data_IF_024251322677
#
_entry.id   IF_024251322677
#
_cell.length_a   1.000
_cell.length_b   1.000
_cell.length_c   1.000
_cell.angle_alpha   90.00
_cell.angle_beta   90.00
_cell.angle_gamma   90.00
#
_symmetry.space_group_name_H-M   'P 1'
#
loop_
_entity.id
_entity.type
_entity.pdbx_description
1 polymer ?
#
# COMPACT_ATOMS: atom_id res chain seq x y z
N UNK A 1 13.27 -11.75 8.29
CA UNK A 1 12.46 -10.97 7.51
C UNK A 1 11.82 -9.45 8.96
N UNK A 2 11.73 -8.59 8.52
CA UNK A 2 11.44 -7.48 9.32
C UNK A 2 9.61 -7.27 9.28
N UNK A 3 8.86 -7.00 9.93
CA UNK A 3 8.03 -6.20 10.17
C UNK A 3 7.63 -4.79 11.14
N UNK A 4 7.85 -3.98 10.05
CA UNK A 4 7.95 -2.67 10.41
C UNK A 4 6.83 -2.24 11.52
N UNK A 5 5.65 -2.52 10.70
CA UNK A 5 3.88 -2.61 12.14
C UNK A 5 3.80 -0.77 12.41
N UNK A 6 4.41 -0.20 11.77
CA UNK A 6 4.00 1.64 11.48
C UNK A 6 4.26 2.20 10.58
N UNK A 7 4.37 1.77 9.47
CA UNK A 7 4.47 2.56 8.31
C UNK A 7 3.44 3.50 8.06
N UNK A 8 3.83 4.92 7.82
CA UNK A 8 3.06 6.22 7.89
C UNK A 8 3.85 7.06 6.82
N UNK A 9 3.06 8.25 6.54
CA UNK A 9 4.04 9.36 5.96
C UNK A 9 5.13 9.86 6.90
N UNK A 10 4.80 9.99 7.46
CA UNK A 10 5.57 10.62 8.77
C UNK A 10 7.25 10.02 9.09
N UNK A 11 7.21 8.32 8.88
CA UNK A 11 8.05 7.74 8.79
C UNK A 11 8.85 7.56 7.53
N UNK A 12 8.03 8.34 6.27
CA UNK A 12 9.34 8.34 5.37
C UNK A 12 9.74 9.45 5.15
N UNK A 13 11.23 9.16 4.43
CA UNK A 13 12.22 10.04 4.52
C UNK A 13 12.50 10.09 3.58
N UNK A 14 13.25 10.73 2.36
CA UNK A 14 14.26 10.44 1.15
C UNK A 14 16.16 10.87 2.05
N UNK A 15 16.84 10.63 1.22
CA UNK A 15 17.93 11.12 1.45
C UNK A 15 18.63 11.10 0.24
N UNK A 16 19.31 12.30 -0.23
CA UNK A 16 19.88 12.20 -1.18
C UNK A 16 21.18 11.81 -1.50
N UNK A 17 21.38 11.43 -2.45
CA UNK A 17 22.61 10.95 -2.53
C UNK A 17 23.48 11.70 -4.04
N UNK A 18 24.68 12.00 -3.36
CA UNK A 18 25.52 12.62 -4.36
C UNK A 18 26.45 12.09 -4.86
N UNK A 19 26.56 11.01 -4.67
CA UNK A 19 27.53 9.87 -5.89
C UNK A 19 26.98 8.97 -6.69
N UNK A 20 25.43 9.58 -7.58
CA UNK A 20 24.79 9.01 -8.50
C UNK A 20 23.97 10.10 -8.98
N UNK A 21 24.68 10.44 -10.54
CA UNK A 21 23.59 11.16 -10.80
C UNK A 21 22.13 10.97 -11.74
N UNK A 22 21.77 9.69 -11.70
CA UNK A 22 20.78 9.60 -12.50
C UNK A 22 19.63 9.15 -11.41
N UNK A 23 19.69 8.52 -10.11
CA UNK A 23 18.88 9.03 -9.10
C UNK A 23 19.31 9.68 -7.95
N UNK A 24 19.29 10.69 -7.66
CA UNK A 24 20.16 12.01 -6.60
C UNK A 24 19.48 11.65 -5.02
N UNK A 25 18.07 10.58 -4.95
CA UNK A 25 17.24 10.06 -4.00
C UNK A 25 16.88 8.92 -3.30
N UNK A 26 16.96 9.05 -2.43
CA UNK A 26 16.84 7.16 -1.72
C UNK A 26 15.42 7.64 -1.16
N UNK A 27 14.04 6.80 -1.08
CA UNK A 27 13.39 6.69 -0.19
C UNK A 27 14.11 6.14 1.24
N UNK A 28 14.01 6.33 3.17
CA UNK A 28 14.51 5.69 3.87
C UNK A 28 13.32 5.51 4.60
N UNK A 29 12.71 4.29 5.24
CA UNK A 29 11.73 3.93 5.96
C UNK A 29 12.41 4.09 7.40
N UNK A 30 12.18 4.72 8.36
CA UNK A 30 12.55 5.21 9.84
C UNK A 30 11.35 4.86 10.61
N UNK A 31 11.81 4.91 11.89
CA UNK A 31 10.84 4.53 12.99
C UNK A 31 10.40 2.81 13.44
N UNK A 32 11.54 2.09 13.60
CA UNK A 32 11.66 0.39 13.79
C UNK A 32 11.32 0.38 15.50
N UNK A 33 10.95 1.27 15.96
CA UNK A 33 10.63 1.01 17.49
C UNK A 33 9.23 -0.09 18.05
N UNK A 34 8.17 -0.18 16.87
CA UNK A 34 7.34 -1.01 16.48
C UNK A 34 7.68 -2.08 16.18
N UNK A 35 9.04 -2.31 15.59
CA UNK A 35 9.25 -3.48 14.78
C UNK A 35 9.41 -4.60 15.18
N UNK A 36 9.33 -5.94 14.84
CA UNK A 36 9.34 -7.04 14.75
C UNK A 36 9.91 -8.15 13.90
N UNK A 37 10.86 -8.72 14.16
CA UNK A 37 11.84 -9.72 13.54
C UNK A 37 10.90 -10.85 13.34
N UNK A 38 11.02 -11.50 12.43
CA UNK A 38 10.20 -13.22 12.53
C UNK A 38 11.15 -14.36 12.10
N UNK A 39 11.12 -15.15 12.57
CA UNK A 39 9.75 -15.58 13.79
C UNK A 39 9.57 -15.30 14.51
N UNK A 40 8.69 -14.93 14.93
CA UNK A 40 7.55 -14.15 16.33
C UNK A 40 8.36 -15.02 17.53
N UNK A 41 9.37 -14.05 18.47
CA UNK A 41 10.05 -15.11 19.40
C UNK A 41 8.97 -15.31 20.94
N UNK A 42 8.67 -14.24 20.72
CA UNK A 42 7.64 -13.41 22.34
C UNK A 42 6.06 -13.04 21.30
N UNK A 43 4.96 -13.24 21.87
CA UNK A 43 3.34 -12.71 21.77
C UNK A 43 3.48 -11.05 22.13
N UNK A 44 4.79 -10.27 21.85
CA UNK A 44 4.81 -9.11 22.39
C UNK A 44 3.71 -8.40 21.41
N UNK A 45 2.91 -7.85 22.31
CA UNK A 45 2.19 -6.85 22.11
C UNK A 45 0.79 -7.29 20.79
N UNK A 46 -0.31 -7.70 21.72
CA UNK A 46 -1.76 -7.54 20.68
C UNK A 46 -2.09 -6.13 21.13
N UNK A 47 -1.59 -5.26 21.10
CA UNK A 47 -1.60 -3.99 21.02
C UNK A 47 -1.98 -3.16 19.74
N UNK A 48 -2.82 -2.33 20.00
CA UNK A 48 -3.28 -1.76 18.46
C UNK A 48 -2.55 -0.80 18.17
N UNK A 49 -1.56 -1.03 17.46
CA UNK A 49 -0.07 -0.55 16.65
C UNK A 49 -0.08 -0.09 15.25
N UNK A 50 0.13 0.97 15.19
CA UNK A 50 0.48 1.89 13.63
C UNK A 50 -0.47 2.94 13.66
N UNK A 51 -0.82 3.82 12.88
CA UNK A 51 -1.13 4.86 12.92
C UNK A 51 -2.56 4.70 12.24
N UNK A 52 -3.82 5.73 12.54
CA UNK A 52 -5.05 4.73 12.05
C UNK A 52 -5.31 5.16 10.52
N UNK A 53 -4.85 6.45 10.09
CA UNK A 53 -5.51 5.99 8.27
C UNK A 53 -4.36 5.23 7.78
N UNK A 54 -3.10 4.87 8.19
CA UNK A 54 -2.46 4.10 7.59
C UNK A 54 -2.96 2.32 7.60
N UNK A 55 -3.24 2.13 9.15
CA UNK A 55 -3.50 1.21 9.67
C UNK A 55 -4.19 0.19 8.46
N UNK A 56 -4.12 -1.04 8.45
CA UNK A 56 -5.01 -1.56 7.70
C UNK A 56 -6.18 -2.72 8.21
N UNK A 57 -6.81 -2.79 7.49
CA UNK A 57 -8.95 -2.71 7.85
C UNK A 57 -8.75 -3.75 9.12
N UNK A 58 -7.90 -4.59 9.14
CA UNK A 58 -8.01 -6.37 9.76
C UNK A 58 -7.56 -5.51 11.44
N UNK A 59 -6.49 -4.56 11.43
CA UNK A 59 -6.22 -4.22 12.76
C UNK A 59 -6.55 -2.95 13.30
N UNK A 60 -8.21 -2.66 12.79
CA UNK A 60 -8.97 -1.52 13.24
C UNK A 60 -9.36 -1.78 13.97
N UNK A 61 -9.63 -1.25 15.64
CA UNK A 61 -10.42 -1.69 16.80
C UNK A 61 -10.25 -3.12 16.99
N UNK A 62 -9.43 -3.98 16.51
CA UNK A 62 -9.07 -5.25 17.12
C UNK A 62 -7.96 -5.54 17.81
N UNK A 63 -7.36 -6.24 19.05
CA UNK A 63 -6.30 -6.40 19.32
C UNK A 63 -5.82 -7.79 19.12
N UNK A 64 -6.60 -8.40 19.11
CA UNK A 64 -6.20 -10.13 19.00
C UNK A 64 -5.56 -10.34 17.43
N UNK A 65 -5.27 -9.45 16.79
CA UNK A 65 -5.03 -9.54 15.25
C UNK A 65 -3.28 -9.80 15.02
N UNK A 66 -2.96 -10.90 14.73
CA UNK A 66 -1.56 -10.61 14.35
C UNK A 66 -1.24 -10.11 13.60
N UNK A 67 -0.53 -8.80 13.12
CA UNK A 67 0.35 -8.10 12.70
C UNK A 67 1.12 -8.77 11.87
N UNK A 68 0.47 -8.79 9.94
CA UNK A 68 1.42 -9.60 9.01
C UNK A 68 1.76 -8.57 8.19
N UNK A 69 2.78 -9.44 6.75
CA UNK A 69 3.52 -8.70 5.98
C UNK A 69 2.57 -7.92 5.12
N UNK A 70 1.27 -8.65 4.90
CA UNK A 70 0.26 -7.86 4.24
C UNK A 70 -0.20 -6.40 4.64
N UNK A 71 -0.01 -6.56 5.86
CA UNK A 71 -1.17 -5.32 6.70
C UNK A 71 0.34 -3.83 6.44
N UNK A 72 1.56 -4.04 6.36
CA UNK A 72 2.66 -3.25 6.15
C UNK A 72 2.53 -2.71 4.58
N UNK A 73 2.57 -3.77 4.08
CA UNK A 73 2.21 -3.52 2.22
C UNK A 73 0.93 -2.51 2.06
N UNK A 74 -0.17 -2.94 2.51
CA UNK A 74 -1.47 -1.98 2.67
C UNK A 74 -1.34 -0.86 3.34
N UNK A 75 -0.36 -0.50 4.20
CA UNK A 75 0.21 1.13 5.07
C UNK A 75 0.88 1.62 4.02
N UNK A 76 1.70 1.01 3.42
CA UNK A 76 2.68 1.41 2.22
C UNK A 76 1.82 2.33 0.84
N UNK A 77 0.84 1.16 0.60
CA UNK A 77 -0.19 1.13 -0.77
C UNK A 77 -1.47 2.36 -0.04
N UNK A 78 -1.51 2.80 0.92
CA UNK A 78 -2.12 3.54 1.51
C UNK A 78 -1.57 4.89 1.26
N UNK A 79 -0.35 4.82 1.48
CA UNK A 79 0.36 6.16 1.23
C UNK A 79 0.44 6.75 -0.28
N UNK A 80 0.97 5.59 -0.95
CA UNK A 80 0.91 5.96 -2.50
C UNK A 80 -0.34 6.29 -2.56
N UNK A 81 -1.35 5.86 -2.36
CA UNK A 81 -2.82 6.33 -2.76
C UNK A 81 -2.45 7.85 -2.44
N UNK A 82 -2.61 8.76 -0.94
CA UNK A 82 -2.43 9.77 -0.34
C UNK A 82 -1.53 10.76 -1.46
N UNK A 83 -0.33 10.71 -1.87
CA UNK A 83 0.67 11.15 -2.66
C UNK A 83 0.16 11.24 -4.30
N UNK A 84 -0.66 10.37 -4.61
CA UNK A 84 -0.91 10.03 -5.78
C UNK A 84 -1.91 11.39 -6.04
N UNK A 85 -3.19 10.92 -5.10
CA UNK A 85 -4.43 11.57 -5.61
C UNK A 85 -4.86 13.32 -4.71
N UNK A 86 -3.82 13.11 -3.86
CA UNK A 86 -4.03 14.06 -2.34
C UNK A 86 -2.75 15.44 -2.78
N UNK A 87 -2.37 15.32 -3.83
CA UNK A 87 -1.00 16.28 -3.77
C UNK A 87 -0.72 16.60 -5.43
N UNK A 88 -0.28 17.49 -6.07
CA UNK A 88 0.23 18.26 -7.15
C UNK A 88 1.14 18.83 -7.04
N UNK A 89 2.34 18.63 -8.23
CA UNK A 89 3.16 19.45 -7.92
C UNK A 89 2.79 20.71 -8.63
N UNK A 90 2.89 21.97 -8.11
CA UNK A 90 2.95 23.10 -8.76
C UNK A 90 3.99 24.01 -8.52
N UNK A 91 4.44 24.99 -9.35
CA UNK A 91 5.49 25.97 -9.97
C UNK A 91 5.11 27.25 -8.66
N UNK A 92 6.11 27.27 -7.65
CA UNK A 92 5.92 28.19 -6.80
C UNK A 92 7.16 29.35 -6.64
N UNK A 93 7.27 30.13 -6.46
CA UNK A 93 8.64 30.67 -6.52
C UNK A 93 9.96 30.50 -5.99
N UNK A 94 10.10 29.87 -5.46
CA UNK A 94 11.17 28.73 -4.94
C UNK A 94 11.51 27.75 -5.92
N UNK A 95 10.83 27.20 -6.76
CA UNK A 95 10.59 25.63 -7.31
C UNK A 95 9.10 25.16 -7.27
N UNK A 96 9.39 23.89 -8.40
CA UNK A 96 8.46 23.23 -7.79
C UNK A 96 8.11 22.60 -6.29
N UNK A 97 6.67 22.86 -6.23
CA UNK A 97 6.79 22.35 -4.52
C UNK A 97 5.58 21.40 -4.66
N UNK A 98 5.09 20.28 -3.48
CA UNK A 98 3.80 19.43 -3.49
C UNK A 98 3.06 20.10 -2.50
N UNK A 99 1.35 20.33 -3.71
CA UNK A 99 0.68 21.09 -2.76
C UNK A 99 -0.35 20.20 -2.36
N UNK A 100 -0.94 20.48 -1.16
CA UNK A 100 -2.38 19.83 -1.38
C UNK A 100 -3.55 20.05 -1.95
N UNK A 101 -4.01 18.81 -2.22
CA UNK A 101 -5.28 19.18 -3.11
C UNK A 101 -6.90 18.78 -2.45
N UNK A 102 -6.89 20.04 -0.99
CA UNK A 102 -7.85 20.82 -0.10
C UNK A 102 -9.15 20.19 -1.24
N UNK A 103 -9.57 20.45 -2.53
CA UNK A 103 -10.88 20.61 -2.95
C UNK A 103 -11.00 19.05 -3.73
N UNK A 104 -10.00 18.78 -4.25
CA UNK A 104 -9.69 16.94 -4.51
C UNK A 104 -9.86 16.02 -3.49
N UNK A 105 -9.77 16.46 -1.93
CA UNK A 105 -9.45 15.43 -0.79
C UNK A 105 -10.81 14.70 -0.69
N UNK A 106 -11.85 15.75 -0.46
CA UNK A 106 -13.53 15.66 -0.78
C UNK A 106 -14.45 14.80 -1.65
N UNK A 107 -13.24 14.42 -2.99
CA UNK A 107 -13.71 14.01 -4.03
C UNK A 107 -13.41 12.34 -3.93
N UNK A 108 -12.39 12.10 -3.42
CA UNK A 108 -11.76 10.73 -2.96
C UNK A 108 -12.18 9.85 -2.87
N UNK A 109 -12.52 8.24 -3.20
CA UNK A 109 -13.39 7.42 -2.73
C UNK A 109 -12.68 6.81 -1.51
N UNK A 110 -11.60 7.31 -0.73
CA UNK A 110 -10.96 7.23 0.71
C UNK A 110 -10.94 8.26 1.31
N UNK A 111 -10.96 9.51 1.15
CA UNK A 111 -10.79 10.75 1.72
C UNK A 111 -11.52 10.48 3.07
N UNK A 112 -12.39 9.72 3.62
CA UNK A 112 -12.74 9.20 4.68
C UNK A 112 -12.18 8.58 5.64
N UNK A 113 -11.22 7.98 4.95
CA UNK A 113 -9.72 7.75 5.85
C UNK A 113 -8.76 8.31 7.08
N UNK A 114 -9.22 9.67 6.67
CA UNK A 114 -8.50 10.72 7.58
C UNK A 114 -9.07 11.52 8.24
N UNK A 115 -10.59 11.16 8.22
CA UNK A 115 -11.75 11.64 9.26
C UNK A 115 -11.41 11.11 10.73
N UNK A 116 -10.84 11.65 11.40
CA UNK A 116 -10.60 11.35 13.08
C UNK A 116 -12.33 11.08 13.76
N UNK A 117 -13.04 11.76 12.84
CA UNK A 117 -14.41 10.98 13.73
C UNK A 117 -15.25 10.33 13.13
N UNK A 118 -14.74 9.68 12.28
CA UNK A 118 -15.00 8.54 11.86
C UNK A 118 -14.59 7.11 13.23
N UNK A 119 -15.64 6.42 13.43
CA UNK A 119 -15.39 5.10 13.92
C UNK A 119 -14.71 3.92 13.20
N UNK A 120 -14.17 2.68 14.13
CA UNK A 120 -13.13 1.77 13.60
C UNK A 120 -13.54 1.15 12.71
N UNK A 121 -14.88 0.84 12.85
CA UNK A 121 -16.01 0.17 12.09
C UNK A 121 -16.17 0.12 11.04
N UNK A 122 -16.72 1.91 10.90
CA UNK A 122 -17.30 2.42 9.46
C UNK A 122 -15.53 2.50 8.56
N UNK A 123 -14.46 3.12 9.54
CA UNK A 123 -13.22 3.00 8.75
C UNK A 123 -12.56 1.54 8.26
N UNK A 124 -13.00 0.20 8.92
CA UNK A 124 -12.87 -0.82 8.14
C UNK A 124 -14.00 -1.38 7.41
N UNK A 125 -15.46 -1.16 6.95
CA UNK A 125 -16.04 -1.09 6.38
C UNK A 125 -15.45 -0.57 4.65
N UNK A 126 -15.35 1.01 4.86
CA UNK A 126 -15.01 1.51 4.09
C UNK A 126 -13.43 1.34 3.11
N UNK A 127 -12.54 0.60 4.11
CA UNK A 127 -11.27 0.44 3.73
C UNK A 127 -11.55 -0.46 2.91
N UNK A 128 -12.28 -1.54 3.50
CA UNK A 128 -12.91 -3.08 3.13
C UNK A 128 -13.72 -2.83 1.44
N UNK A 129 -14.37 -1.88 1.86
CA UNK A 129 -15.17 -1.62 0.67
C UNK A 129 -14.24 -1.51 -0.74
N UNK A 130 -13.38 -0.44 -0.70
CA UNK A 130 -12.30 0.18 -1.61
C UNK A 130 -11.76 -0.92 -2.51
N UNK A 131 -11.55 -2.02 -2.00
CA UNK A 131 -10.76 -3.24 -2.65
C UNK A 131 -11.53 -4.31 -2.99
N UNK A 132 -12.57 -4.49 -2.25
CA UNK A 132 -13.85 -5.54 -3.20
C UNK A 132 -14.55 -4.94 -4.25
N UNK A 133 -15.06 -3.35 -4.26
CA UNK A 133 -15.61 -2.81 -5.27
C UNK A 133 -14.85 -2.13 -6.01
N UNK A 134 -13.30 -2.27 -6.20
CA UNK A 134 -12.36 -1.14 -6.90
C UNK A 134 -13.20 -0.05 -7.26
N UNK A 135 -13.01 0.57 -6.25
CA UNK A 135 -13.38 2.09 -5.76
C UNK A 135 -12.26 2.58 -7.37
N UNK A 136 -12.97 3.63 -7.93
CA UNK A 136 -11.84 4.13 -9.23
C UNK A 136 -10.76 5.06 -8.29
N UNK A 137 -9.62 5.34 -8.55
CA UNK A 137 -8.84 5.91 -8.52
C UNK A 137 -8.27 6.81 -9.10
N UNK A 138 -8.40 8.05 -8.90
CA UNK A 138 -7.90 9.34 -9.68
C UNK A 138 -6.93 10.00 -9.15
N UNK A 139 -5.21 9.71 -10.01
CA UNK A 139 -4.46 10.66 -9.29
C UNK A 139 -4.67 11.79 -9.89
N UNK A 140 -3.84 12.68 -9.08
CA UNK A 140 -3.23 14.26 -10.27
C UNK A 140 -2.96 13.62 -10.92
N UNK A 141 -2.33 15.73 -11.81
CA UNK A 141 -1.57 15.32 -13.03
C UNK A 141 -0.58 14.90 -12.90
N UNK A 142 -0.01 15.31 -11.98
CA UNK A 142 1.49 15.35 -11.90
C UNK A 142 2.02 13.65 -11.35
N UNK A 143 1.04 13.00 -10.77
CA UNK A 143 1.20 11.29 -10.61
C UNK A 143 0.42 10.45 -11.54
N UNK A 144 0.04 11.01 -12.24
CA UNK A 144 -1.13 10.29 -13.55
C UNK A 144 -0.19 8.58 -13.64
N UNK A 145 1.30 9.01 -14.15
CA UNK A 145 1.63 7.71 -14.31
C UNK A 145 1.84 6.70 -13.55
N UNK A 146 1.11 7.03 -12.26
CA UNK A 146 1.57 5.87 -11.13
C UNK A 146 -0.15 5.50 -10.99
N UNK A 147 -1.13 5.65 -12.12
CA UNK A 147 -2.50 5.17 -12.07
C UNK A 147 -2.56 3.50 -12.09
N UNK A 148 -1.76 3.03 -13.15
CA UNK A 148 -0.90 1.84 -13.28
C UNK A 148 -0.49 0.81 -12.13
N UNK A 149 0.42 1.55 -10.97
CA UNK A 149 0.62 0.64 -10.09
C UNK A 149 -0.64 0.51 -8.84
N UNK A 150 -1.14 1.72 -8.57
CA UNK A 150 -1.82 1.69 -8.11
C UNK A 150 -3.27 0.89 -8.11
N UNK A 151 -3.89 0.95 -9.77
CA UNK A 151 -4.70 -0.16 -9.93
C UNK A 151 -4.32 -1.45 -9.71
N UNK A 152 -2.88 -2.01 -10.31
CA UNK A 152 -2.72 -3.01 -10.33
C UNK A 152 -2.77 -4.12 -8.56
N UNK A 153 -2.43 -2.88 -7.61
CA UNK A 153 -1.94 -3.39 -5.99
C UNK A 153 -3.33 -3.55 -5.89
N UNK A 154 -3.88 -2.57 -6.18
CA UNK A 154 -5.49 -2.91 -5.85
C UNK A 154 -6.13 -4.06 -6.40
N UNK A 155 -6.06 -4.36 -7.40
CA UNK A 155 -6.16 -6.05 -7.88
C UNK A 155 -5.83 -7.24 -7.48
N UNK A 156 -4.27 -6.95 -6.85
CA UNK A 156 -3.58 -8.00 -6.04
C UNK A 156 -4.53 -7.76 -4.80
N UNK A 157 -4.72 -7.30 -4.10
CA UNK A 157 -5.25 -7.12 -2.79
C UNK A 157 -7.03 -7.82 -2.95
N UNK A 158 -7.43 -6.89 -3.86
CA UNK A 158 -8.93 -7.65 -4.38
C UNK A 158 -8.56 -9.21 -4.34
N UNK A 159 -7.87 -9.90 -4.91
CA UNK A 159 -8.11 -11.42 -5.05
C UNK A 159 -7.18 -11.65 -4.30
N UNK A 160 -6.50 -11.35 -3.56
CA UNK A 160 -6.15 -11.90 -2.52
C UNK A 160 -7.18 -12.33 -1.27
N UNK A 161 -7.96 -11.22 -1.04
CA UNK A 161 -9.19 -11.29 -0.15
C UNK A 161 -10.69 -12.21 -0.88
N UNK A 162 -10.48 -12.09 -2.37
CA UNK A 162 -11.48 -13.14 -2.64
C UNK A 162 -11.13 -14.82 -2.47
N UNK A 163 -10.11 -14.89 -2.85
CA UNK A 163 -9.35 -16.26 -2.21
C UNK A 163 -9.51 -16.67 -0.79
N UNK A 164 -9.20 -15.70 -0.04
CA UNK A 164 -9.27 -15.45 1.67
C UNK A 164 -10.70 -16.04 2.00
N UNK A 165 -11.77 -15.51 1.36
CA UNK A 165 -13.02 -15.46 1.57
C UNK A 165 -13.69 -17.08 0.88
N UNK A 166 -12.91 -17.64 0.22
CA UNK A 166 -13.16 -19.05 -0.92
C UNK A 166 -14.32 -18.43 -1.57
N UNK A 167 -14.36 -17.43 -2.23
CA UNK A 167 -14.99 -16.90 -3.47
C UNK A 167 -14.64 -17.07 -4.70
N UNK A 168 -15.00 -16.69 -5.92
CA UNK A 168 -14.53 -17.04 -7.06
C UNK A 168 -14.34 -15.70 -7.93
N UNK A 169 -12.91 -15.63 -8.36
CA UNK A 169 -11.87 -14.06 -8.57
C UNK A 169 -13.07 -13.92 -10.13
N UNK A 170 -13.17 -12.62 -9.89
CA UNK A 170 -13.73 -12.42 -10.96
C UNK A 170 -12.83 -12.14 -12.46
N UNK A 171 -13.03 -12.78 -13.42
CA UNK A 171 -12.01 -12.92 -14.94
C UNK A 171 -11.74 -11.67 -15.10
N UNK A 172 -12.32 -10.32 -14.87
CA UNK A 172 -11.73 -9.59 -15.43
C UNK A 172 -10.70 -8.33 -14.73
N UNK A 173 -9.82 -7.85 -15.44
CA UNK A 173 -8.60 -7.00 -14.56
C UNK A 173 -7.21 -7.38 -14.57
N UNK A 174 -6.71 -8.13 -15.88
CA UNK A 174 -5.23 -8.30 -15.52
C UNK A 174 -4.27 -7.38 -16.64
N UNK A 175 -3.80 -6.84 -16.22
CA UNK A 175 -3.02 -6.01 -17.18
C UNK A 175 -2.17 -7.28 -18.37
N UNK A 176 -2.12 -7.03 -19.63
CA UNK A 176 -1.79 -7.98 -20.54
C UNK A 176 -0.04 -8.67 -20.50
N UNK A 177 0.41 -8.02 -19.28
CA UNK A 177 1.48 -8.24 -18.92
C UNK A 177 1.54 -9.04 -17.72
N UNK A 178 1.00 -9.01 -16.79
CA UNK A 178 0.87 -9.69 -15.44
C UNK A 178 0.66 -11.69 -15.62
N UNK A 179 1.28 -12.20 -15.47
CA UNK A 179 0.97 -13.56 -15.07
C UNK A 179 0.48 -13.91 -13.81
N UNK A 180 -0.68 -14.37 -13.09
CA UNK A 180 -0.61 -14.86 -11.69
C UNK A 180 -0.10 -15.76 -11.30
N UNK A 181 0.09 -15.60 -10.32
CA UNK A 181 0.78 -17.31 -9.44
C UNK A 181 0.00 -18.51 -10.21
N UNK A 182 0.52 -18.90 -10.63
CA UNK A 182 -0.74 -20.32 -10.93
C UNK A 182 -0.92 -20.92 -9.84
N UNK A 183 -2.36 -20.71 -9.90
CA UNK A 183 -3.51 -21.61 -8.81
C UNK A 183 -2.52 -22.60 -7.88
N UNK A 184 -2.31 -21.83 -6.30
CA UNK A 184 -1.33 -23.09 -5.22
C UNK A 184 -2.39 -24.16 -5.42
N UNK A 185 -1.50 -25.24 -4.54
CA UNK A 185 -1.71 -26.46 -5.19
C UNK A 185 -2.50 -26.79 -4.16
N UNK A 186 -3.34 -27.33 -4.38
CA UNK A 186 -5.09 -27.48 -3.12
C UNK A 186 -4.86 -28.01 -1.27
N UNK A 187 -4.03 -28.75 -1.41
CA UNK A 187 -3.13 -29.05 0.00
C UNK A 187 -2.28 -28.47 0.83
N UNK A 188 -2.06 -27.38 0.57
CA UNK A 188 -1.14 -26.71 1.14
C UNK A 188 -2.28 -25.82 2.00
N UNK A 189 -1.71 -25.26 3.58
CA UNK A 189 -2.76 -23.87 3.76
C UNK A 189 -2.90 -22.63 3.50
N UNK A 190 -3.74 -22.07 3.63
CA UNK A 190 -3.67 -20.69 3.06
C UNK A 190 -2.61 -19.70 4.12
N UNK A 191 -1.63 -19.06 2.91
CA UNK A 191 -0.57 -18.24 3.37
C UNK A 191 -1.45 -16.89 3.81
N UNK A 192 -1.57 -16.56 4.92
CA UNK A 192 -2.06 -14.98 5.59
C UNK A 192 -0.92 -14.10 5.57
N UNK A 193 0.14 -14.35 5.07
CA UNK A 193 1.23 -13.64 5.18
C UNK A 193 1.16 -12.60 3.98
N UNK A 194 0.76 -13.67 2.47
CA UNK A 194 0.68 -13.17 1.74
C UNK A 194 -0.36 -12.73 0.77
N UNK A 195 -1.71 -12.66 1.66
CA UNK A 195 -3.33 -13.53 1.00
C UNK A 195 -3.18 -14.71 -0.21
N UNK A 196 -2.27 -15.81 0.39
CA UNK A 196 -2.63 -16.80 -0.76
C UNK A 196 -1.18 -16.89 -2.34
N UNK A 197 -0.65 -15.90 -1.85
CA UNK A 197 0.63 -15.30 -2.72
C UNK A 197 0.52 -14.43 -3.51
N UNK A 198 -0.83 -13.93 -3.40
CA UNK A 198 -1.05 -12.49 -4.57
C UNK A 198 -0.11 -11.02 -4.12
N UNK A 199 0.30 -11.42 -2.84
CA UNK A 199 1.04 -10.11 -1.95
C UNK A 199 2.86 -10.43 -1.79
N UNK A 200 3.21 -10.24 -2.56
CA UNK A 200 4.73 -10.94 -2.29
C UNK A 200 5.77 -9.89 -2.91
N UNK A 201 7.03 -9.36 -1.89
CA UNK A 201 7.64 -8.36 -1.98
C UNK A 201 8.08 -8.70 -3.80
N UNK A 202 8.14 -9.42 -4.77
CA UNK A 202 8.89 -9.69 -5.93
C UNK A 202 7.38 -9.02 -6.71
N UNK A 203 6.41 -9.43 -6.77
CA UNK A 203 4.93 -8.67 -7.42
C UNK A 203 5.34 -7.27 -7.03
N UNK A 204 5.50 -6.72 -5.82
CA UNK A 204 5.18 -5.17 -5.37
C UNK A 204 6.67 -4.76 -6.51
N UNK A 205 7.79 -5.27 -6.47
CA UNK A 205 8.96 -5.06 -7.02
C UNK A 205 8.64 -4.80 -8.72
N UNK A 206 7.95 -5.88 -9.44
CA UNK A 206 7.58 -6.36 -10.56
C UNK A 206 6.67 -4.87 -11.02
N UNK A 207 5.66 -4.72 -10.39
CA UNK A 207 4.34 -3.65 -10.75
C UNK A 207 5.49 -2.44 -10.55
N UNK A 208 6.08 -2.00 -9.69
CA UNK A 208 6.90 -0.54 -9.39
C UNK A 208 8.62 -1.18 -10.34
N UNK A 209 8.27 -1.72 -11.02
CA UNK A 209 9.92 -1.66 -11.94
C UNK A 209 9.66 -0.36 -12.98
N UNK A 210 9.22 0.07 -13.62
CA UNK A 210 9.13 1.07 -14.16
C UNK A 210 7.37 1.69 -13.95
N UNK A 211 7.81 2.96 -14.67
CA UNK A 211 6.88 4.37 -14.36
C UNK A 211 7.34 4.90 -16.18
N UNK A 212 5.75 5.18 -16.68
CA UNK A 212 6.12 5.76 -17.77
C UNK A 212 7.03 5.60 -18.80
N UNK A 213 7.07 4.37 -18.69
CA UNK A 213 8.01 3.63 -20.20
C UNK A 213 9.82 3.69 -19.67
N UNK A 214 9.82 4.63 -18.29
CA UNK A 214 10.92 4.44 -17.76
C UNK A 214 11.42 3.41 -16.58
N UNK A 215 12.15 2.48 -16.80
CA UNK A 215 12.46 1.58 -16.14
C UNK A 215 13.39 2.13 -14.91
N UNK A 216 13.13 1.29 -13.64
CA UNK A 216 13.93 1.86 -12.44
C UNK A 216 14.64 0.83 -11.95
N UNK A 217 14.46 -0.28 -12.63
CA UNK A 217 15.04 -1.79 -11.98
C UNK A 217 16.75 -1.57 -12.19
N UNK A 218 17.48 -0.51 -12.52
CA UNK A 218 18.68 -0.52 -12.78
C UNK A 218 19.53 0.02 -11.65
N UNK A 219 19.73 -0.64 -10.28
CA UNK A 219 20.26 -0.56 -9.47
C UNK A 219 20.34 -1.82 -8.51
N UNK A 220 21.27 -2.70 -9.14
CA UNK A 220 22.16 -3.72 -8.00
C UNK A 220 23.37 -3.09 -8.59
#
# INVERSE_FOLDING_TARGET
>A
KVLHRNISLNNMMYQKRYDTNEFPFIGVLNNFDLSCSLPLKEVTSLHQIGTPPYMAHELLGQFDVVHLYQHDVKAFYYILLMLCCGYEIVQSAGGKVMQELQSQQAKMSFAKWYDRTTSWQELTDFKRYFFISVMPISPSKSFSAFLLWLNAIQILFRWGLYVFANLKIPETCLPSHFTLPGTMQPSAPFDNETLGGHITSEYMLQIMSEIDGHSLNKQQ
#
